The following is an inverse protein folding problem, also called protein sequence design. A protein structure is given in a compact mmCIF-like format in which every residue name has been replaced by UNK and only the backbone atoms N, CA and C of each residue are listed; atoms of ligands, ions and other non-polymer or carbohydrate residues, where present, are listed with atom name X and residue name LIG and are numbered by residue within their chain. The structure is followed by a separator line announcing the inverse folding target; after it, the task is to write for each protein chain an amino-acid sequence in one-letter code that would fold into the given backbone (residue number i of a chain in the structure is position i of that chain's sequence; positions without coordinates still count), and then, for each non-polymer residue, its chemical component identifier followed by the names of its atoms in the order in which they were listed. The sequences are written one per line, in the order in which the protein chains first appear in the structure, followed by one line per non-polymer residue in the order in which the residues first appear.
data_IF_906549993836
#
_entry.id   IF_906549993836
#
_cell.length_a   1.000
_cell.length_b   1.000
_cell.length_c   1.000
_cell.angle_alpha   90.00
_cell.angle_beta   90.00
_cell.angle_gamma   90.00
#
_symmetry.space_group_name_H-M   'P 1'
#
loop_
_entity.id
_entity.type
_entity.pdbx_description
1 polymer ?
#
# COMPACT_ATOMS: atom_id res chain seq x y z
N UNK A 1 20.77 31.48 -53.47
CA UNK A 1 20.08 30.48 -52.48
C UNK A 1 19.82 30.54 -51.05
N UNK A 2 18.81 30.46 -50.17
CA UNK A 2 18.36 31.03 -49.15
C UNK A 2 18.54 29.51 -48.21
N UNK A 3 19.54 29.79 -47.59
CA UNK A 3 19.60 28.46 -46.45
C UNK A 3 18.51 28.06 -46.02
N UNK A 4 17.45 27.35 -45.49
CA UNK A 4 16.40 26.85 -44.52
C UNK A 4 17.48 26.69 -43.38
N UNK A 5 16.92 27.34 -42.39
CA UNK A 5 17.51 27.15 -41.15
C UNK A 5 16.25 26.46 -40.57
N UNK A 6 16.44 24.78 -40.60
CA UNK A 6 15.28 24.27 -39.59
C UNK A 6 15.21 24.60 -38.28
N UNK A 7 14.20 25.29 -37.43
CA UNK A 7 14.30 25.80 -36.61
C UNK A 7 14.43 24.47 -35.70
N UNK A 8 15.60 24.40 -34.05
CA UNK A 8 15.50 23.52 -33.36
C UNK A 8 14.47 23.70 -32.79
N UNK A 9 13.57 21.83 -32.72
CA UNK A 9 12.98 21.67 -31.97
C UNK A 9 12.86 21.32 -30.28
N UNK A 10 12.74 22.57 -29.33
CA UNK A 10 13.27 23.15 -28.49
C UNK A 10 12.33 21.91 -27.84
N UNK A 11 12.84 21.33 -26.54
CA UNK A 11 12.69 20.22 -25.55
C UNK A 11 11.16 20.38 -25.65
N UNK A 12 10.42 19.78 -25.45
CA UNK A 12 9.22 19.33 -25.17
C UNK A 12 9.28 18.97 -23.50
N UNK A 13 9.50 19.42 -22.99
CA UNK A 13 8.91 19.47 -21.59
C UNK A 13 7.37 19.87 -21.35
N UNK A 14 6.85 19.07 -21.82
CA UNK A 14 5.15 19.25 -21.57
C UNK A 14 4.32 19.38 -19.73
N UNK A 15 4.63 20.04 -19.12
CA UNK A 15 4.24 20.80 -18.03
C UNK A 15 3.04 21.35 -18.64
N UNK A 16 1.59 21.55 -17.65
CA UNK A 16 0.61 22.36 -17.94
C UNK A 16 0.98 23.73 -18.31
N UNK A 17 2.42 24.21 -18.39
CA UNK A 17 2.97 26.02 -18.17
C UNK A 17 3.82 25.80 -18.98
N UNK A 18 4.14 26.10 -20.08
CA UNK A 18 4.97 26.34 -20.70
C UNK A 18 5.81 27.41 -20.79
N UNK A 19 7.15 27.29 -20.69
CA UNK A 19 8.50 28.45 -20.16
C UNK A 19 8.16 29.97 -20.97
N UNK A 20 7.07 29.85 -21.85
CA UNK A 20 6.69 31.44 -22.71
C UNK A 20 5.40 31.72 -21.94
N UNK A 21 4.74 30.90 -21.22
CA UNK A 21 3.46 31.25 -20.01
C UNK A 21 3.90 32.51 -18.95
N UNK A 22 5.43 32.08 -19.09
CA UNK A 22 6.28 32.75 -17.41
C UNK A 22 6.25 34.51 -17.70
N UNK A 23 6.08 34.36 -19.16
CA UNK A 23 6.54 36.17 -19.30
C UNK A 23 5.19 37.37 -18.93
N UNK A 24 4.23 36.39 -19.05
CA UNK A 24 2.81 37.39 -18.44
C UNK A 24 2.48 37.55 -17.46
N UNK A 25 2.54 38.96 -16.90
CA UNK A 25 2.30 38.78 -15.47
C UNK A 25 0.76 37.69 -14.88
N UNK A 26 0.06 37.81 -15.74
CA UNK A 26 -1.71 37.25 -15.63
C UNK A 26 -0.91 35.45 -14.95
N UNK A 27 -0.34 35.29 -15.97
CA UNK A 27 0.14 33.65 -15.80
C UNK A 27 1.28 33.46 -14.57
N UNK A 28 1.81 34.48 -14.13
CA UNK A 28 2.54 34.60 -12.87
C UNK A 28 1.50 34.55 -11.74
N UNK A 29 0.64 35.36 -11.58
CA UNK A 29 -0.49 35.25 -10.66
C UNK A 29 -1.15 33.92 -10.50
N UNK A 30 -1.60 33.10 -11.66
CA UNK A 30 -2.57 32.32 -11.43
C UNK A 30 -1.73 30.91 -11.25
N UNK A 31 -0.24 31.49 -11.49
CA UNK A 31 0.75 29.99 -10.62
C UNK A 31 0.78 30.06 -9.32
N UNK A 32 1.09 31.58 -9.05
CA UNK A 32 1.29 31.76 -7.67
C UNK A 32 0.02 31.19 -6.59
N UNK A 33 -1.04 31.51 -7.05
CA UNK A 33 -2.32 30.84 -6.51
C UNK A 33 -2.40 29.22 -6.40
N UNK A 34 -1.83 28.91 -7.47
CA UNK A 34 -1.65 27.21 -7.76
C UNK A 34 -0.77 27.17 -6.86
N UNK A 35 0.53 27.27 -6.59
CA UNK A 35 1.64 27.18 -5.49
C UNK A 35 1.05 27.29 -4.02
N UNK A 36 0.19 28.15 -3.58
CA UNK A 36 -0.69 28.67 -2.82
C UNK A 36 -1.20 27.78 -1.74
N UNK A 37 -2.47 27.23 -2.94
CA UNK A 37 -2.76 26.06 -2.80
C UNK A 37 -2.90 24.83 -2.24
N UNK A 38 -1.65 24.28 -3.51
CA UNK A 38 -0.84 22.90 -3.18
C UNK A 38 -0.30 23.21 -1.74
N UNK A 39 0.48 24.10 -1.14
CA UNK A 39 1.20 24.37 0.02
C UNK A 39 0.11 24.59 0.90
N UNK A 40 -1.16 25.30 1.08
CA UNK A 40 -2.30 25.38 1.91
C UNK A 40 -2.67 24.11 2.10
N UNK A 41 -3.13 23.06 0.95
CA UNK A 41 -3.38 21.67 1.22
C UNK A 41 -2.47 20.33 1.58
N UNK A 42 -0.90 21.07 1.10
CA UNK A 42 0.06 20.22 1.93
C UNK A 42 -0.25 20.08 3.55
N UNK A 43 0.35 21.08 4.04
CA UNK A 43 0.11 21.83 4.95
C UNK A 43 -0.96 21.50 6.01
N UNK A 44 -1.76 21.29 5.69
CA UNK A 44 -3.47 20.55 6.41
C UNK A 44 -3.35 19.05 6.15
N UNK A 45 -2.92 18.44 4.62
CA UNK A 45 -2.65 17.17 4.96
C UNK A 45 -1.62 16.74 6.15
N UNK A 46 -0.33 17.42 6.62
CA UNK A 46 0.81 17.02 7.19
C UNK A 46 0.73 17.33 8.92
N UNK A 47 -0.32 18.49 9.05
CA UNK A 47 -1.01 18.92 10.22
C UNK A 47 -1.06 18.38 11.26
N UNK A 48 -2.09 17.02 10.58
CA UNK A 48 -2.12 15.83 12.33
C UNK A 48 -1.37 15.05 12.32
N UNK A 49 -0.32 15.17 11.48
CA UNK A 49 0.48 14.13 11.72
C UNK A 49 1.92 14.98 12.53
N UNK A 50 2.31 15.92 11.73
CA UNK A 50 2.92 16.96 13.07
C UNK A 50 2.39 17.26 14.23
N UNK A 51 1.27 16.73 14.48
CA UNK A 51 0.50 17.54 15.51
C UNK A 51 0.90 16.30 16.83
N UNK A 52 0.47 15.23 15.98
CA UNK A 52 0.62 13.66 16.74
C UNK A 52 2.04 13.75 17.13
N UNK A 53 2.93 14.17 16.21
CA UNK A 53 4.65 14.20 16.43
C UNK A 53 4.69 14.43 18.15
N UNK A 54 4.69 16.14 17.54
CA UNK A 54 4.65 17.24 18.87
C UNK A 54 4.29 16.95 19.84
N UNK A 55 2.69 16.16 19.95
CA UNK A 55 1.95 15.89 21.33
C UNK A 55 2.65 14.65 22.03
N UNK A 56 2.86 14.09 21.10
CA UNK A 56 4.08 12.40 21.67
C UNK A 56 4.71 13.05 22.32
N UNK A 57 5.85 13.81 22.25
CA UNK A 57 6.76 14.46 22.98
C UNK A 57 6.65 15.34 24.16
N UNK A 58 5.07 15.63 24.78
CA UNK A 58 5.16 16.65 25.54
C UNK A 58 5.13 16.00 26.98
N UNK A 59 5.17 16.73 27.85
CA UNK A 59 5.37 16.33 29.23
C UNK A 59 3.78 15.62 29.66
N UNK A 60 3.99 15.15 30.80
CA UNK A 60 2.18 14.61 31.24
C UNK A 60 1.22 15.40 31.84
N UNK A 61 1.97 16.95 32.55
CA UNK A 61 1.89 18.17 32.74
C UNK A 61 1.13 19.12 32.09
N UNK A 62 1.95 18.64 30.58
CA UNK A 62 1.54 19.05 29.79
C UNK A 62 -0.05 18.74 28.96
N UNK A 63 0.11 17.78 28.54
CA UNK A 63 -0.93 17.06 28.03
C UNK A 63 -1.91 17.49 28.86
N UNK A 64 -2.34 16.77 30.16
CA UNK A 64 -3.25 16.80 30.81
C UNK A 64 -3.69 18.54 31.83
N UNK A 65 -2.93 19.44 30.89
CA UNK A 65 -3.27 20.86 31.02
C UNK A 65 -4.72 21.36 29.99
N UNK A 66 -5.50 22.53 30.64
CA UNK A 66 -6.33 22.85 30.30
C UNK A 66 -5.76 24.10 28.92
N UNK A 67 -4.41 23.94 28.77
CA UNK A 67 -4.03 24.82 27.97
C UNK A 67 -3.22 24.54 27.04
N UNK A 68 -4.05 24.35 25.77
CA UNK A 68 -3.18 23.39 23.93
C UNK A 68 -2.28 24.19 23.17
N UNK A 69 -1.04 23.54 23.63
CA UNK A 69 -0.01 24.37 22.95
C UNK A 69 0.48 23.57 21.81
N UNK A 70 0.77 24.12 20.51
CA UNK A 70 1.14 23.33 19.38
C UNK A 70 2.60 22.25 19.47
N UNK A 71 3.02 23.14 20.19
CA UNK A 71 4.40 22.80 20.21
C UNK A 71 5.10 21.99 21.70
N UNK A 72 5.95 20.98 21.82
CA UNK A 72 6.43 21.03 23.39
C UNK A 72 6.67 22.07 24.51
N UNK A 73 6.40 22.40 25.43
CA UNK A 73 7.50 22.94 26.50
C UNK A 73 8.48 22.64 26.37
N UNK A 74 8.13 21.24 27.33
CA UNK A 74 9.15 20.50 27.54
C UNK A 74 9.21 19.27 26.88
N UNK A 75 10.34 18.41 25.46
CA UNK A 75 10.56 17.53 25.24
C UNK A 75 10.94 16.74 26.09
N UNK A 76 10.11 15.67 26.10
CA UNK A 76 10.30 14.00 26.94
C UNK A 76 10.58 13.07 26.21
N UNK A 77 12.00 13.06 25.62
CA UNK A 77 12.40 11.54 24.79
C UNK A 77 12.29 10.25 25.47
N UNK A 78 12.31 11.17 26.88
CA UNK A 78 12.30 9.40 27.69
C UNK A 78 11.19 8.78 27.69
N UNK A 79 9.74 9.65 27.41
CA UNK A 79 8.75 8.21 27.27
C UNK A 79 8.76 7.55 25.90
N UNK A 80 9.53 8.10 24.67
CA UNK A 80 10.16 6.74 23.69
C UNK A 80 10.40 5.22 24.46
N UNK A 81 11.71 5.98 24.90
CA UNK A 81 12.42 4.39 25.52
C UNK A 81 11.26 3.52 26.90
N UNK A 82 10.67 4.25 27.33
CA UNK A 82 9.95 3.91 28.33
C UNK A 82 8.46 3.39 27.92
N UNK A 83 8.00 3.70 26.66
CA UNK A 83 6.68 3.03 26.20
C UNK A 83 7.51 1.51 25.37
N UNK A 84 8.79 1.96 24.80
CA UNK A 84 9.46 0.77 24.19
C UNK A 84 9.88 -0.42 24.77
N UNK A 85 10.10 -0.16 25.96
CA UNK A 85 10.14 -0.94 27.07
C UNK A 85 9.36 -1.98 27.67
N UNK A 86 7.86 -1.22 27.67
CA UNK A 86 6.97 -1.71 28.48
C UNK A 86 5.86 -2.28 27.46
N UNK A 87 6.05 -2.29 26.59
CA UNK A 87 5.35 -3.01 25.23
C UNK A 87 6.52 -3.66 24.50
N UNK A 88 6.14 -4.92 24.22
CA UNK A 88 7.13 -5.60 23.12
C UNK A 88 6.82 -5.43 21.83
N UNK A 89 7.51 -4.12 21.07
CA UNK A 89 7.15 -3.73 20.23
C UNK A 89 7.88 -4.95 18.77
N UNK A 90 8.97 -4.81 19.27
CA UNK A 90 9.98 -5.80 18.56
C UNK A 90 8.95 -7.21 17.95
N UNK A 91 8.04 -7.84 18.69
CA UNK A 91 7.49 -8.90 18.57
C UNK A 91 6.33 -8.70 17.91
N UNK A 92 5.51 -7.14 18.13
CA UNK A 92 4.31 -7.01 16.91
C UNK A 92 5.09 -6.38 16.25
N UNK A 93 6.16 -5.92 15.69
CA UNK A 93 6.99 -5.86 14.11
C UNK A 93 7.10 -6.47 13.22
N UNK A 94 7.81 -7.53 13.89
CA UNK A 94 8.30 -8.89 13.59
C UNK A 94 7.32 -9.65 12.88
N UNK A 95 5.87 -10.26 13.81
CA UNK A 95 4.30 -10.53 13.21
C UNK A 95 4.02 -9.58 11.89
N UNK A 96 4.10 -8.41 12.43
CA UNK A 96 3.34 -7.47 10.97
C UNK A 96 4.71 -7.72 9.60
N UNK A 97 5.75 -8.18 9.81
CA UNK A 97 6.34 -8.26 8.84
C UNK A 97 6.23 -9.21 8.50
N UNK A 98 6.51 -10.63 9.02
CA UNK A 98 6.01 -11.84 8.36
C UNK A 98 4.65 -12.01 8.26
N UNK A 99 3.45 -11.07 7.99
CA UNK A 99 2.24 -10.84 7.63
C UNK A 99 2.07 -10.07 6.38
N UNK A 100 2.72 -9.14 6.88
CA UNK A 100 3.06 -8.29 5.37
C UNK A 100 3.58 -9.46 4.39
N UNK A 101 4.59 -9.93 4.13
CA UNK A 101 5.60 -10.51 3.20
C UNK A 101 4.77 -11.77 2.76
N UNK A 102 3.79 -12.56 3.29
CA UNK A 102 3.56 -13.64 2.91
C UNK A 102 2.27 -12.96 2.31
N UNK A 103 1.72 -11.68 2.45
CA UNK A 103 0.00 -11.19 2.26
C UNK A 103 0.93 -11.33 0.32
N UNK A 104 2.05 -10.07 0.68
CA UNK A 104 2.70 -9.32 -0.94
C UNK A 104 2.92 -10.55 -2.08
N UNK A 105 3.63 -11.77 -1.07
CA UNK A 105 3.73 -12.97 -2.00
C UNK A 105 2.53 -13.22 -2.66
N UNK A 106 1.67 -14.06 -1.73
CA UNK A 106 0.28 -14.20 -2.03
C UNK A 106 -0.26 -13.61 -3.22
N UNK A 107 -0.18 -11.82 -2.73
CA UNK A 107 -0.68 -10.87 -3.89
C UNK A 107 -0.61 -11.50 -5.26
N UNK A 108 0.86 -11.41 -5.39
CA UNK A 108 2.05 -11.03 -6.52
C UNK A 108 1.62 -12.66 -7.54
N UNK A 109 1.92 -13.74 -6.67
CA UNK A 109 1.76 -15.15 -7.21
C UNK A 109 0.81 -15.26 -7.43
N UNK A 110 -0.78 -15.47 -6.92
CA UNK A 110 -2.13 -15.91 -7.31
C UNK A 110 -2.80 -14.91 -8.31
N UNK A 111 -2.64 -13.84 -8.03
CA UNK A 111 -3.10 -12.73 -9.28
C UNK A 111 -2.57 -12.38 -10.48
N UNK A 112 -1.56 -12.55 -10.57
CA UNK A 112 -0.92 -13.01 -11.99
C UNK A 112 -1.03 -14.10 -12.45
N UNK A 113 -1.07 -15.41 -11.90
CA UNK A 113 -1.13 -16.57 -12.38
C UNK A 113 -2.56 -16.27 -12.98
N UNK A 114 -3.54 -16.22 -12.42
CA UNK A 114 -4.94 -16.42 -12.66
C UNK A 114 -4.83 -15.21 -13.67
N UNK A 115 -4.14 -13.69 -13.64
CA UNK A 115 -4.48 -12.62 -14.72
C UNK A 115 -3.69 -13.18 -15.92
N UNK A 116 -2.91 -14.16 -15.46
CA UNK A 116 -1.90 -14.56 -17.02
C UNK A 116 -2.97 -16.07 -17.49
N UNK A 117 -3.87 -16.62 -17.15
CA UNK A 117 -4.58 -17.35 -17.44
C UNK A 117 -5.27 -16.92 -18.00
N UNK A 118 -6.51 -16.21 -18.21
CA UNK A 118 -7.85 -15.26 -18.47
C UNK A 118 -6.90 -14.29 -19.32
N UNK A 119 -5.94 -13.49 -19.54
CA UNK A 119 -5.65 -12.12 -20.30
C UNK A 119 -4.93 -13.08 -21.78
N UNK A 120 -4.02 -13.99 -21.37
CA UNK A 120 -3.03 -14.77 -22.53
C UNK A 120 -3.55 -15.88 -22.89
N UNK A 121 -3.80 -16.87 -21.94
CA UNK A 121 -3.99 -18.54 -22.69
C UNK A 121 -5.76 -18.66 -23.04
N UNK A 122 -6.19 -17.69 -22.12
CA UNK A 122 -8.01 -17.45 -22.47
C UNK A 122 -8.72 -19.19 -22.85
N UNK A 123 -8.74 -20.02 -21.57
CA UNK A 123 -9.04 -21.44 -21.48
C UNK A 123 -10.75 -21.32 -21.78
N UNK A 124 -11.40 -22.04 -21.90
CA UNK A 124 -12.70 -22.13 -22.21
C UNK A 124 -13.68 -21.95 -20.77
N UNK A 125 -14.37 -20.93 -21.36
CA UNK A 125 -15.01 -20.26 -20.15
C UNK A 125 -14.26 -19.00 -19.56
N UNK A 126 -13.28 -18.36 -20.26
CA UNK A 126 -12.16 -17.57 -19.07
C UNK A 126 -13.29 -16.31 -19.03
N UNK A 127 -13.94 -15.91 -20.25
CA UNK A 127 -15.25 -14.29 -20.08
C UNK A 127 -15.98 -14.65 -18.99
N UNK A 128 -16.42 -16.25 -18.71
CA UNK A 128 -17.69 -16.03 -17.40
C UNK A 128 -16.92 -15.85 -16.46
N UNK A 129 -15.49 -16.65 -15.93
CA UNK A 129 -14.63 -16.48 -14.70
C UNK A 129 -14.47 -14.76 -14.49
N UNK A 130 -14.15 -14.29 -15.77
CA UNK A 130 -13.63 -12.76 -15.53
C UNK A 130 -14.93 -11.87 -14.96
N UNK A 131 -16.10 -12.19 -15.57
CA UNK A 131 -16.97 -11.20 -15.31
C UNK A 131 -17.62 -11.71 -13.95
N UNK A 132 -17.31 -13.31 -13.45
CA UNK A 132 -17.58 -13.66 -11.98
C UNK A 132 -16.73 -12.92 -11.10
N UNK A 133 -15.53 -12.67 -11.02
CA UNK A 133 -14.35 -11.87 -10.42
C UNK A 133 -14.77 -10.58 -10.45
N UNK A 134 -15.13 -9.62 -11.73
CA UNK A 134 -15.28 -8.56 -11.49
C UNK A 134 -17.14 -8.30 -10.99
N UNK A 135 -17.96 -8.75 -10.78
CA UNK A 135 -19.06 -8.85 -9.84
C UNK A 135 -18.61 -9.04 -8.53
N UNK A 136 -17.73 -9.95 -8.21
CA UNK A 136 -16.94 -9.97 -6.68
C UNK A 136 -16.72 -8.76 -6.25
N UNK A 137 -15.66 -8.29 -6.84
CA UNK A 137 -15.35 -7.11 -6.72
C UNK A 137 -16.36 -5.74 -6.91
N UNK A 138 -17.61 -5.90 -6.80
CA UNK A 138 -18.40 -4.64 -6.51
C UNK A 138 -19.49 -5.19 -4.97
N UNK A 139 -19.05 -6.39 -4.85
CA UNK A 139 -19.22 -6.40 -3.34
C UNK A 139 -18.61 -6.04 -2.29
N UNK A 140 -18.35 -5.01 -1.50
CA UNK A 140 -18.07 -4.25 -0.92
C UNK A 140 -17.07 -5.32 0.64
N UNK A 141 -16.21 -5.46 0.29
CA UNK A 141 -15.21 -6.69 1.06
C UNK A 141 -15.38 -6.44 2.90
N UNK A 142 -15.72 -5.22 3.13
CA UNK A 142 -16.25 -5.44 4.74
C UNK A 142 -17.56 -6.13 5.26
N UNK A 143 -18.65 -6.83 3.68
CA UNK A 143 -19.64 -7.93 4.17
C UNK A 143 -19.01 -9.07 4.16
N UNK A 144 -17.89 -9.28 3.87
CA UNK A 144 -17.35 -10.74 3.43
C UNK A 144 -16.06 -10.80 4.53
N UNK A 145 -16.16 -10.13 5.66
CA UNK A 145 -15.29 -10.42 6.88
C UNK A 145 -15.81 -10.98 7.59
N UNK A 146 -16.68 -11.41 8.11
CA UNK A 146 -17.41 -12.15 9.23
C UNK A 146 -17.40 -13.49 8.79
N UNK A 147 -18.17 -13.87 7.78
CA UNK A 147 -18.10 -14.71 6.89
C UNK A 147 -16.74 -15.57 6.59
N UNK A 148 -16.20 -15.10 6.41
CA UNK A 148 -14.71 -15.33 5.69
C UNK A 148 -14.15 -15.76 7.29
N UNK A 149 -13.76 -15.00 8.74
CA UNK A 149 -13.14 -15.11 9.49
C UNK A 149 -14.42 -16.86 10.03
N UNK A 150 -15.16 -16.70 10.07
CA UNK A 150 -15.91 -18.03 10.40
C UNK A 150 -15.44 -19.33 9.56
N UNK A 151 -15.16 -18.89 8.33
CA UNK A 151 -14.99 -20.24 7.58
C UNK A 151 -13.32 -20.51 7.58
N UNK A 152 -12.37 -19.76 8.74
CA UNK A 152 -11.11 -19.91 9.02
C UNK A 152 -11.41 -21.01 10.00
N UNK A 153 -11.90 -20.28 10.95
CA UNK A 153 -11.93 -21.05 11.84
C UNK A 153 -12.95 -22.23 11.89
N UNK A 154 -13.77 -22.89 11.18
CA UNK A 154 -14.42 -23.73 10.71
C UNK A 154 -13.87 -24.79 9.83
N UNK A 155 -12.86 -24.42 9.11
CA UNK A 155 -11.71 -25.63 8.66
C UNK A 155 -10.62 -25.75 9.71
N UNK A 156 -10.56 -25.00 10.84
CA UNK A 156 -9.15 -25.81 11.62
C UNK A 156 -8.03 -25.21 11.80
N UNK A 157 -7.66 -23.58 10.68
CA UNK A 157 -6.73 -23.12 10.96
C UNK A 157 -6.43 -22.52 12.21
N UNK A 158 -7.17 -22.33 13.10
CA UNK A 158 -7.38 -21.79 14.21
C UNK A 158 -6.85 -22.74 15.31
N UNK A 159 -6.83 -24.19 15.35
CA UNK A 159 -6.28 -25.07 16.24
C UNK A 159 -5.04 -25.38 16.99
N UNK A 160 -3.70 -24.43 16.22
CA UNK A 160 -2.86 -24.27 16.80
C UNK A 160 -2.93 -22.90 16.60
N UNK A 161 -3.11 -21.83 17.45
CA UNK A 161 -2.99 -20.43 17.72
C UNK A 161 -1.94 -19.70 17.64
N UNK A 162 -1.05 -20.53 17.79
CA UNK A 162 0.59 -20.03 18.23
C UNK A 162 1.31 -20.06 17.16
N UNK A 163 1.10 -21.06 15.79
CA UNK A 163 1.81 -21.64 15.02
C UNK A 163 1.22 -20.23 14.04
N UNK A 164 2.62 -20.09 13.15
CA UNK A 164 2.35 -19.34 12.01
C UNK A 164 1.31 -19.50 11.44
N UNK A 165 1.26 -20.79 10.96
CA UNK A 165 0.09 -20.87 10.09
C UNK A 165 -0.96 -20.78 9.97
N UNK A 166 -1.55 -19.72 11.28
CA UNK A 166 -2.46 -19.02 11.33
C UNK A 166 -2.91 -17.70 10.53
N UNK A 167 -1.23 -17.58 9.68
CA UNK A 167 -1.46 -16.53 8.40
C UNK A 167 -1.08 -16.73 7.62
N UNK A 168 -1.80 -18.04 7.43
CA UNK A 168 -1.97 -18.83 6.13
C UNK A 168 -3.60 -18.11 5.30
N UNK A 169 -4.20 -18.38 6.02
CA UNK A 169 -5.57 -17.88 5.36
C UNK A 169 -5.57 -16.17 5.01
N UNK A 170 -4.94 -15.70 5.84
CA UNK A 170 -4.86 -14.07 6.27
C UNK A 170 -3.55 -13.65 4.32
N UNK A 171 -3.14 -14.21 4.80
CA UNK A 171 -1.88 -14.15 3.29
C UNK A 171 -2.78 -14.78 1.93
N UNK A 172 -3.76 -15.77 1.54
CA UNK A 172 -4.80 -16.30 0.51
C UNK A 172 -5.64 -15.47 0.39
N UNK A 173 -6.14 -14.41 1.66
CA UNK A 173 -7.00 -14.03 1.38
C UNK A 173 -6.55 -12.30 -0.15
N UNK A 174 -5.07 -12.44 0.29
CA UNK A 174 -4.55 -11.32 -0.81
C UNK A 174 -4.13 -11.79 -2.17
N UNK A 175 -3.87 -12.70 -2.09
CA UNK A 175 -3.79 -13.99 -3.10
C UNK A 175 -5.41 -14.16 -4.03
N UNK A 176 -6.60 -13.44 -3.26
CA UNK A 176 -7.97 -13.59 -4.03
C UNK A 176 -8.14 -12.66 -4.43
N UNK A 177 -7.54 -11.27 -4.79
CA UNK A 177 -7.96 -9.77 -4.86
C UNK A 177 -8.20 -9.52 -5.80
N UNK A 178 -9.78 -9.41 -6.34
CA UNK A 178 -10.29 -8.91 -7.87
C UNK A 178 -9.35 -7.80 -8.24
N UNK A 179 -9.40 -6.57 -7.28
CA UNK A 179 -8.52 -5.48 -7.72
C UNK A 179 -7.15 -5.69 -8.39
N UNK A 180 -6.14 -6.68 -7.52
CA UNK A 180 -5.28 -7.45 -7.89
C UNK A 180 -4.72 -8.14 -9.30
N UNK A 181 -6.01 -8.82 -9.58
CA UNK A 181 -6.08 -9.08 -10.73
C UNK A 181 -6.46 -8.63 -11.86
N UNK A 182 -7.27 -7.90 -11.24
CA UNK A 182 -7.69 -6.71 -12.94
C UNK A 182 -6.29 -5.76 -13.20
N UNK A 183 -5.42 -5.20 -11.94
CA UNK A 183 -4.61 -4.26 -12.65
C UNK A 183 -3.31 -6.04 -13.37
N UNK A 184 -3.50 -6.73 -12.93
CA UNK A 184 -2.49 -7.65 -13.92
C UNK A 184 -2.83 -8.12 -15.04
N UNK A 185 -4.17 -8.17 -15.15
CA UNK A 185 -4.72 -8.21 -16.61
C UNK A 185 -5.38 -7.56 -17.56
N UNK A 186 -5.01 -6.13 -17.23
CA UNK A 186 -4.97 -5.22 -17.74
C UNK A 186 -3.34 -5.00 -18.63
N UNK A 187 -1.97 -5.33 -17.43
CA UNK A 187 -1.11 -5.38 -17.88
C UNK A 187 -0.73 -6.03 -19.23
N UNK A 188 -1.49 -6.96 -18.91
CA UNK A 188 -1.13 -8.34 -19.63
C UNK A 188 -1.58 -8.65 -20.50
N UNK A 189 -2.35 -7.58 -20.62
CA UNK A 189 -3.52 -7.64 -22.38
C UNK A 189 -2.59 -6.83 -23.38
N UNK A 190 -1.96 -5.74 -22.59
CA UNK A 190 -1.08 -5.27 -23.38
C UNK A 190 0.31 -5.43 -23.81
N UNK A 191 0.65 -6.45 -23.89
CA UNK A 191 1.96 -7.26 -24.10
C UNK A 191 2.09 -8.13 -25.22
N UNK A 192 2.57 -7.85 -26.48
CA UNK A 192 2.86 -8.06 -27.32
C UNK A 192 2.76 -9.24 -27.64
N UNK A 193 1.92 -10.37 -28.52
CA UNK A 193 1.99 -11.85 -28.34
C UNK A 193 2.76 -12.34 -28.73
N UNK A 194 3.69 -11.66 -30.13
CA UNK A 194 4.88 -12.34 -30.71
C UNK A 194 5.60 -12.40 -29.73
N UNK A 195 5.80 -12.16 -28.16
CA UNK A 195 6.84 -12.65 -27.39
C UNK A 195 6.68 -13.74 -26.98
N UNK A 196 5.25 -14.55 -26.86
CA UNK A 196 4.72 -15.35 -26.51
C UNK A 196 4.99 -16.70 -27.33
N UNK A 197 4.09 -16.19 -28.78
CA UNK A 197 4.57 -16.87 -29.94
C UNK A 197 5.63 -17.44 -30.25
N UNK A 198 6.76 -16.78 -30.35
CA UNK A 198 8.18 -16.99 -30.03
C UNK A 198 8.57 -17.89 -29.47
N UNK A 199 8.18 -17.76 -28.07
CA UNK A 199 8.63 -18.44 -26.75
C UNK A 199 7.75 -20.12 -26.61
N UNK A 200 6.72 -19.95 -27.30
CA UNK A 200 6.06 -21.31 -28.22
C UNK A 200 6.80 -22.20 -29.11
N UNK A 201 7.16 -21.58 -30.38
CA UNK A 201 7.86 -21.92 -30.99
C UNK A 201 9.12 -22.40 -30.93
N UNK A 202 9.80 -21.68 -30.06
CA UNK A 202 11.04 -22.42 -28.87
C UNK A 202 10.49 -23.60 -28.16
N UNK A 203 9.13 -23.72 -27.67
CA UNK A 203 9.37 -25.06 -27.39
C UNK A 203 9.19 -24.78 -25.83
N UNK A 204 8.76 -23.79 -25.24
CA UNK A 204 8.51 -22.97 -23.94
C UNK A 204 6.78 -23.74 -23.80
N UNK A 205 6.83 -24.26 -22.63
CA UNK A 205 5.74 -24.57 -21.91
C UNK A 205 4.96 -23.53 -21.29
N UNK A 206 3.58 -23.60 -21.14
CA UNK A 206 3.07 -21.90 -20.65
C UNK A 206 3.60 -21.92 -19.34
N UNK A 207 4.05 -22.00 -18.61
CA UNK A 207 4.39 -22.06 -17.29
C UNK A 207 6.11 -21.42 -17.92
N UNK A 208 6.43 -21.94 -18.32
CA UNK A 208 8.45 -21.61 -18.43
C UNK A 208 7.71 -19.62 -18.85
N UNK A 209 6.57 -19.77 -20.17
CA UNK A 209 6.41 -18.38 -20.86
C UNK A 209 6.44 -17.78 -19.52
N UNK A 210 5.19 -17.99 -18.96
CA UNK A 210 4.83 -17.02 -17.87
C UNK A 210 6.11 -16.79 -17.05
N UNK A 211 7.09 -17.48 -16.34
CA UNK A 211 8.36 -17.78 -15.62
C UNK A 211 9.40 -16.59 -16.45
N UNK A 212 9.85 -17.01 -17.84
CA UNK A 212 10.88 -16.56 -18.51
C UNK A 212 10.53 -15.33 -19.33
N UNK A 213 9.39 -14.68 -19.90
CA UNK A 213 8.81 -13.88 -20.83
C UNK A 213 8.15 -12.57 -19.81
N UNK A 214 7.05 -13.52 -19.22
CA UNK A 214 5.69 -12.29 -18.70
C UNK A 214 6.20 -11.93 -17.25
N UNK A 215 6.43 -12.64 -16.46
CA UNK A 215 6.97 -12.79 -15.32
C UNK A 215 8.33 -10.94 -15.65
N UNK A 216 9.25 -11.66 -16.50
CA UNK A 216 10.15 -10.33 -16.36
C UNK A 216 9.75 -9.06 -16.95
N UNK A 217 8.68 -9.11 -17.87
CA UNK A 217 8.12 -7.74 -18.48
C UNK A 217 7.17 -7.15 -17.80
N UNK A 218 6.92 -7.85 -16.49
CA UNK A 218 5.83 -7.16 -16.11
C UNK A 218 6.34 -7.14 -14.58
N UNK A 219 7.74 -6.48 -14.40
CA UNK A 219 8.57 -5.73 -13.07
C UNK A 219 7.62 -4.45 -12.89
N UNK A 220 7.36 -3.88 -13.71
CA UNK A 220 6.78 -2.48 -12.82
C UNK A 220 5.65 -2.59 -12.08
N UNK A 221 4.50 -3.73 -13.04
CA UNK A 221 3.22 -3.89 -12.28
C UNK A 221 3.42 -4.67 -11.02
N UNK A 222 4.31 -5.73 -11.44
CA UNK A 222 4.68 -6.32 -9.80
C UNK A 222 4.89 -5.50 -9.26
N UNK A 223 5.98 -4.59 -9.02
CA UNK A 223 6.39 -3.62 -8.14
C UNK A 223 4.71 -2.61 -7.52
N UNK A 224 4.20 -2.41 -8.45
CA UNK A 224 3.04 -1.25 -8.19
C UNK A 224 2.02 -2.28 -7.41
N UNK A 225 1.54 -4.12 -7.60
CA UNK A 225 0.68 -4.56 -6.84
C UNK A 225 1.66 -5.03 -5.25
N UNK A 226 2.96 -5.00 -5.40
CA UNK A 226 3.61 -5.33 -4.09
C UNK A 226 3.47 -4.23 -3.14
N UNK A 227 3.52 -2.96 -3.60
CA UNK A 227 3.63 -1.55 -3.23
C UNK A 227 2.05 -1.61 -2.46
N UNK A 228 0.78 -1.90 -2.95
CA UNK A 228 -0.71 -1.55 -2.85
C UNK A 228 -0.66 -2.94 -1.51
N UNK A 229 -0.29 -4.05 -2.17
CA UNK A 229 -0.70 -4.79 -0.95
C UNK A 229 -0.32 -5.11 0.94
N UNK A 230 1.67 -4.82 0.22
CA UNK A 230 1.93 -4.00 1.45
C UNK A 230 1.37 -2.82 2.38
N UNK A 231 0.76 -2.24 1.66
CA UNK A 231 0.58 -0.95 2.51
C UNK A 231 -1.18 -1.59 3.09
N UNK A 232 -1.83 -2.37 2.15
CA UNK A 232 -3.14 -2.79 2.39
C UNK A 232 -2.65 -3.84 3.88
N UNK A 233 -2.06 -4.71 3.89
CA UNK A 233 -1.79 -5.40 4.78
C UNK A 233 -0.70 -5.00 6.10
N UNK A 234 -0.52 -4.06 6.04
CA UNK A 234 0.30 -3.29 6.82
C UNK A 234 -1.01 -2.84 8.08
N UNK A 235 -2.06 -1.95 7.26
CA UNK A 235 -2.93 -0.81 7.65
C UNK A 235 -4.16 -2.28 8.01
N UNK A 236 -3.97 -3.27 7.84
CA UNK A 236 -5.15 -4.54 7.80
C UNK A 236 -5.33 -4.61 9.06
N UNK A 237 -6.36 -4.80 10.09
CA UNK A 237 -6.91 -4.63 11.08
C UNK A 237 -8.21 -5.49 11.50
N UNK A 238 -9.47 -5.82 10.62
CA UNK A 238 -10.32 -6.27 11.58
C UNK A 238 -10.07 -7.47 10.88
N UNK A 239 -9.66 -8.36 9.91
CA UNK A 239 -9.79 -9.42 9.79
C UNK A 239 -8.85 -10.21 10.59
N UNK A 240 -7.20 -9.70 10.89
CA UNK A 240 -6.22 -10.22 11.68
C UNK A 240 -6.83 -9.87 13.14
N UNK A 241 -7.46 -9.32 13.74
CA UNK A 241 -8.08 -8.92 14.68
C UNK A 241 -9.25 -10.27 15.61
N UNK A 242 -10.13 -10.64 14.06
CA UNK A 242 -10.93 -11.78 14.77
C UNK A 242 -10.64 -12.92 14.08
N UNK A 243 -9.23 -12.98 13.94
CA UNK A 243 -7.99 -14.49 13.09
C UNK A 243 -6.71 -14.64 14.82
N UNK A 244 -6.39 -13.90 15.24
CA UNK A 244 -5.57 -13.71 15.48
C UNK A 244 -5.76 -13.86 17.07
N UNK A 245 -6.29 -15.21 17.72
CA UNK A 245 -6.91 -15.36 18.61
C UNK A 245 -5.00 -15.07 19.66
N UNK A 246 -4.15 -15.96 19.46
CA UNK A 246 -2.93 -15.39 20.30
C UNK A 246 -2.40 -14.55 20.65
N UNK A 247 -1.96 -14.43 21.51
CA UNK A 247 -0.97 -12.67 22.34
C UNK A 247 -0.02 -13.13 21.30
N UNK A 248 0.63 -13.75 20.87
CA UNK A 248 1.94 -14.18 20.74
C UNK A 248 1.71 -13.58 19.06
N UNK A 249 0.91 -14.09 18.62
CA UNK A 249 0.81 -13.48 16.86
C UNK A 249 -0.07 -12.23 16.68
N UNK A 250 0.01 -11.37 17.32
CA UNK A 250 -0.81 -10.20 16.98
C UNK A 250 -0.08 -9.26 16.14
N UNK A 251 -0.61 -8.80 15.04
CA UNK A 251 0.03 -7.66 14.46
C UNK A 251 -0.12 -6.59 15.12
N UNK A 252 1.03 -5.44 14.69
CA UNK A 252 0.93 -4.25 15.26
C UNK A 252 -0.85 -3.22 15.52
N UNK A 253 -0.95 -3.34 14.37
CA UNK A 253 -2.63 -3.17 14.34
C UNK A 253 -3.38 -3.31 15.36
N UNK A 254 -3.58 -4.66 15.37
CA UNK A 254 -4.16 -5.37 16.41
C UNK A 254 -3.95 -5.28 18.11
N UNK A 255 -2.58 -5.27 17.94
CA UNK A 255 -1.62 -4.50 19.56
C UNK A 255 -1.96 -3.47 20.53
N UNK A 256 -1.92 -2.22 19.07
CA UNK A 256 -2.47 -1.01 19.26
C UNK A 256 -3.73 -1.18 19.60
N UNK A 257 -4.39 -1.74 19.04
CA UNK A 257 -5.78 -1.80 19.21
C UNK A 257 -6.12 -2.39 20.63
N UNK A 258 -5.78 -2.86 21.07
CA UNK A 258 -6.05 -3.89 22.84
C UNK A 258 -5.50 -3.18 23.74
N UNK A 259 -4.05 -3.03 23.43
CA UNK A 259 -3.53 -1.92 24.50
C UNK A 259 -4.51 -0.67 24.74
N UNK A 260 -4.74 0.06 23.59
CA UNK A 260 -5.87 1.04 23.80
C UNK A 260 -6.83 0.73 24.25
N UNK A 261 -7.63 -0.25 24.16
CA UNK A 261 -9.02 -0.71 24.53
C UNK A 261 -9.14 -1.61 25.81
N UNK A 262 -7.45 -1.84 26.83
CA UNK A 262 -7.47 -2.41 28.19
C UNK A 262 -7.55 -0.97 28.78
N UNK A 263 -7.31 0.04 28.88
CA UNK A 263 -7.34 0.87 29.35
C UNK A 263 -6.45 1.40 30.68
N UNK A 264 -5.82 -0.10 30.97
CA UNK A 264 -4.90 -0.29 32.11
C UNK A 264 -3.36 -0.22 31.99
N UNK A 265 -3.28 -0.64 30.95
CA UNK A 265 -1.47 -0.83 30.25
C UNK A 265 -1.18 0.41 30.25
N UNK A 266 -1.15 1.64 29.52
CA UNK A 266 -0.93 2.61 29.50
C UNK A 266 -1.70 3.85 29.82
N UNK A 267 -1.05 4.97 30.14
CA UNK A 267 -1.89 6.16 30.53
C UNK A 267 -2.38 7.16 29.34
N UNK A 268 -3.32 7.28 28.80
CA UNK A 268 -4.02 8.54 27.82
C UNK A 268 -2.59 8.79 27.05
N UNK A 269 -1.55 9.26 27.37
CA UNK A 269 -0.78 10.61 27.38
C UNK A 269 0.48 9.26 26.48
N UNK A 270 0.64 8.26 27.06
CA UNK A 270 1.61 7.58 26.07
C UNK A 270 0.97 6.91 25.00
N UNK A 271 -0.84 6.84 25.05
CA UNK A 271 -1.40 6.12 23.94
C UNK A 271 -1.01 7.02 22.64
N UNK A 272 -0.36 8.54 22.69
CA UNK A 272 -0.05 9.40 22.00
C UNK A 272 1.44 8.60 21.21
N UNK A 273 2.23 8.03 22.00
CA UNK A 273 3.50 7.41 21.42
C UNK A 273 3.36 6.31 21.08
N UNK A 274 2.63 5.62 21.39
CA UNK A 274 2.08 4.60 20.71
C UNK A 274 1.56 4.60 19.40
N UNK A 275 0.78 5.31 19.07
CA UNK A 275 0.35 5.94 17.72
C UNK A 275 1.98 5.89 16.43
N UNK A 276 2.37 7.26 17.33
CA UNK A 276 4.19 7.18 16.50
C UNK A 276 4.49 6.21 16.14
N UNK A 277 4.60 5.15 17.02
CA UNK A 277 5.00 3.93 16.64
C UNK A 277 4.74 3.32 15.63
N UNK A 278 3.40 3.65 15.34
CA UNK A 278 2.43 2.54 14.41
C UNK A 278 2.69 3.51 12.87
N UNK A 279 3.11 4.75 12.98
CA UNK A 279 3.15 5.33 11.45
C UNK A 279 4.37 5.11 11.07
N UNK A 280 5.45 4.81 11.59
CA UNK A 280 6.73 4.71 11.43
C UNK A 280 7.20 3.89 10.20
N UNK A 281 6.76 2.82 10.43
CA UNK A 281 7.50 1.84 9.18
C UNK A 281 6.24 1.95 7.68
N UNK A 282 5.26 2.57 7.89
CA UNK A 282 4.45 3.28 7.02
C UNK A 282 4.89 4.18 6.25
N UNK A 283 5.60 5.18 7.18
CA UNK A 283 6.51 6.20 6.46
C UNK A 283 7.92 6.36 5.69
N UNK A 284 8.50 4.42 6.32
CA UNK A 284 9.02 4.15 5.71
C UNK A 284 9.19 3.58 4.34
N UNK A 285 8.11 2.72 4.37
CA UNK A 285 7.43 2.41 3.09
C UNK A 285 7.01 3.29 1.63
N UNK A 286 6.27 4.39 2.32
CA UNK A 286 6.86 5.38 1.95
C UNK A 286 7.65 6.49 0.83
N UNK A 287 8.33 6.63 1.84
CA UNK A 287 9.61 7.26 1.33
C UNK A 287 10.95 6.33 0.44
N UNK A 288 10.51 5.01 0.36
CA UNK A 288 11.49 3.89 -0.27
C UNK A 288 10.80 4.09 -1.60
N UNK A 289 9.26 3.64 -1.71
CA UNK A 289 8.68 3.66 -2.91
C UNK A 289 7.85 4.71 -3.62
N UNK A 290 8.25 5.93 -3.01
CA UNK A 290 7.34 6.79 -3.26
C UNK A 290 7.65 7.27 -4.87
N UNK A 291 8.79 7.31 -5.43
CA UNK A 291 9.01 7.10 -6.93
C UNK A 291 8.07 6.45 -7.88
N UNK A 292 7.88 4.83 -7.50
CA UNK A 292 6.69 3.99 -7.85
C UNK A 292 5.71 4.00 -8.02
N UNK A 293 5.08 4.61 -6.66
CA UNK A 293 3.95 5.20 -6.68
C UNK A 293 3.53 6.25 -7.46
N UNK A 294 4.54 7.71 -7.08
CA UNK A 294 4.27 8.95 -8.33
C UNK A 294 4.12 8.41 -9.21
N UNK A 295 5.02 7.39 -10.36
CA UNK A 295 5.39 6.72 -11.28
C UNK A 295 4.08 6.44 -12.00
N UNK A 296 3.47 5.47 -11.63
CA UNK A 296 2.55 4.49 -11.25
C UNK A 296 0.98 5.43 -12.33
N UNK A 297 1.44 6.45 -11.48
CA UNK A 297 -0.64 7.52 -11.99
C UNK A 297 0.44 8.49 -13.34
N UNK A 298 1.75 8.48 -13.25
CA UNK A 298 2.30 9.59 -14.89
C UNK A 298 1.82 8.83 -15.99
N UNK A 299 2.15 7.39 -16.03
CA UNK A 299 2.18 6.87 -17.21
C UNK A 299 1.09 6.72 -18.11
N UNK A 300 -0.40 6.85 -17.17
CA UNK A 300 -1.45 7.12 -17.60
C UNK A 300 -1.79 8.39 -18.44
N UNK A 301 -1.36 9.87 -18.47
CA UNK A 301 -1.79 10.87 -18.84
C UNK A 301 -0.58 11.36 -20.38
N UNK A 302 0.24 10.46 -20.91
CA UNK A 302 1.32 10.47 -22.48
C UNK A 302 0.62 10.03 -22.74
N UNK A 303 -0.71 9.38 -23.16
CA UNK A 303 -0.91 8.52 -24.74
C UNK A 303 -2.20 9.50 -24.87
N UNK A 304 -2.40 10.25 -25.44
CA UNK A 304 -3.36 11.04 -26.25
C UNK A 304 -2.48 12.02 -27.03
#
# INVERSE_FOLDING_TARGET
MKKYVFPRLKDKRSGFLNFADYRNPAHKVGYAFIVFFLLLFSFIALFPIIYLLASALKSDGEINSSIYTFWPKVWDFGRFVRIWQTIDFTKYYLNTFVYVIGAVICAVLFNSLLAYEIAIIKPFGYKVIDKFIFLGYMIPATLNILPLAKEIADFGFLSNPDSYLTFLPLWLSFGANAYYYMLFKDYFSRLPKSLMEAGSMDGADQLQIFRRVVLPLSKPMIGIVAIFSMTASYSDFLLPYLVLQSNKLKTLMVGIYNIGSAGDILKPEDFLMLLVFSIIPQLIIFLIFQRQIMGAGANKGSKE
#
